data_IF_341346687198
#
_entry.id   IF_341346687198
#
_cell.length_a   1.000
_cell.length_b   1.000
_cell.length_c   1.000
_cell.angle_alpha   90.00
_cell.angle_beta   90.00
_cell.angle_gamma   90.00
#
_symmetry.space_group_name_H-M   'P 1'
#
loop_
_entity.id
_entity.type
_entity.pdbx_description
1 polymer ?
#
# COMPACT_ATOMS: atom_id res chain seq x y z
N UNK A 1 9.95 23.69 -15.30
CA UNK A 1 10.06 22.00 -15.03
C UNK A 1 10.37 21.87 -13.22
N UNK A 2 9.24 21.03 -12.70
CA UNK A 2 10.17 21.10 -11.68
C UNK A 2 11.41 20.18 -11.21
N UNK A 3 12.37 20.19 -10.27
CA UNK A 3 13.77 19.04 -10.00
C UNK A 3 13.10 17.93 -9.45
N UNK A 4 13.67 16.93 -10.31
CA UNK A 4 13.76 15.38 -9.35
C UNK A 4 14.62 15.24 -8.16
N UNK A 5 14.24 14.24 -7.33
CA UNK A 5 14.80 13.93 -6.26
C UNK A 5 15.08 12.93 -5.49
N UNK A 6 15.42 12.33 -5.04
CA UNK A 6 15.25 10.67 -4.81
C UNK A 6 14.95 10.99 -2.88
N UNK A 7 14.03 9.72 -2.60
CA UNK A 7 13.89 9.43 -1.29
C UNK A 7 14.28 7.69 -0.60
N UNK A 8 15.68 8.17 0.28
CA UNK A 8 16.12 6.78 1.31
C UNK A 8 15.01 6.42 2.55
N UNK A 9 14.38 5.68 2.68
CA UNK A 9 13.63 4.87 3.48
C UNK A 9 14.40 3.78 3.94
N UNK A 10 14.71 4.40 5.36
CA UNK A 10 14.83 2.54 6.34
C UNK A 10 14.03 2.22 6.62
N UNK A 11 13.28 0.99 6.44
CA UNK A 11 12.17 0.43 6.94
C UNK A 11 12.85 -0.58 8.21
N UNK A 12 12.30 -0.22 9.54
CA UNK A 12 12.88 -0.77 10.29
C UNK A 12 12.25 -2.17 10.55
N UNK A 13 11.31 -1.62 11.61
CA UNK A 13 10.10 -2.27 12.36
C UNK A 13 8.62 -1.94 12.24
N UNK A 14 7.78 -3.27 12.25
CA UNK A 14 6.30 -2.44 12.44
C UNK A 14 6.28 -2.86 13.94
N UNK A 15 5.36 -2.26 14.81
CA UNK A 15 4.53 -2.79 16.25
C UNK A 15 3.35 -2.76 16.17
N UNK A 16 2.85 -3.98 16.53
CA UNK A 16 1.07 -4.11 17.43
C UNK A 16 0.68 -4.55 15.92
N UNK A 17 0.95 -5.04 14.68
CA UNK A 17 -0.12 -4.84 13.39
C UNK A 17 -1.32 -5.58 14.42
N UNK A 18 -2.43 -5.44 13.74
CA UNK A 18 -3.61 -6.60 14.04
C UNK A 18 -3.13 -7.67 13.08
N UNK A 19 -3.64 -9.01 13.04
CA UNK A 19 -3.73 -10.16 12.08
C UNK A 19 -5.15 -9.91 11.32
N UNK A 20 -4.55 -9.90 9.68
CA UNK A 20 -5.42 -9.75 8.61
C UNK A 20 -6.13 -11.45 8.20
N UNK A 21 -4.96 -12.18 8.64
CA UNK A 21 -5.63 -13.77 8.01
C UNK A 21 -6.35 -14.15 9.25
N UNK A 22 -7.34 -14.85 9.25
CA UNK A 22 -8.15 -15.73 9.69
C UNK A 22 -7.68 -16.76 10.23
N UNK A 23 -6.53 -17.75 9.83
CA UNK A 23 -6.02 -18.66 9.45
C UNK A 23 -4.19 -19.10 9.26
N UNK A 24 -3.84 -18.28 10.41
CA UNK A 24 -2.34 -18.25 9.89
C UNK A 24 -1.71 -16.89 10.60
N UNK A 25 0.06 -16.29 11.01
CA UNK A 25 0.21 -15.33 11.37
C UNK A 25 0.80 -14.76 9.90
N UNK A 26 0.85 -13.42 9.69
CA UNK A 26 1.05 -12.58 9.14
C UNK A 26 2.70 -12.44 8.56
N UNK A 27 2.63 -12.87 7.02
CA UNK A 27 3.73 -12.51 6.79
C UNK A 27 3.89 -11.16 5.89
N UNK A 28 4.45 -10.11 6.78
CA UNK A 28 4.59 -8.61 6.68
C UNK A 28 5.16 -8.39 5.46
N UNK A 29 5.14 -7.42 4.73
CA UNK A 29 6.32 -6.58 3.78
C UNK A 29 5.83 -4.89 4.08
N UNK A 30 6.31 -3.87 3.55
CA UNK A 30 6.14 -2.73 3.61
C UNK A 30 6.33 -2.20 2.25
N UNK A 31 5.18 -1.58 1.35
CA UNK A 31 5.25 -0.93 -0.15
C UNK A 31 5.15 0.40 0.51
N UNK A 32 5.90 1.38 -0.40
CA UNK A 32 6.55 2.63 -0.38
C UNK A 32 6.45 3.01 -1.54
N UNK A 33 5.14 4.35 -2.05
CA UNK A 33 5.48 5.48 -3.26
C UNK A 33 5.08 6.89 -3.03
N UNK A 34 5.30 7.24 -4.02
CA UNK A 34 5.15 8.78 -4.09
C UNK A 34 4.26 9.28 -5.30
N UNK A 35 4.62 11.11 -5.64
CA UNK A 35 3.98 12.18 -6.45
C UNK A 35 2.42 11.76 -6.69
N UNK A 36 2.25 10.16 -6.90
CA UNK A 36 0.54 10.37 -6.98
C UNK A 36 0.13 9.20 -6.89
N UNK A 37 -1.13 8.54 -6.50
CA UNK A 37 -1.96 7.68 -6.57
C UNK A 37 -2.29 7.01 -7.55
N UNK A 38 -1.83 7.54 -8.89
CA UNK A 38 -1.88 6.88 -10.48
C UNK A 38 -1.22 5.72 -10.69
N UNK A 39 -1.70 4.74 -10.96
CA UNK A 39 -1.13 3.59 -11.42
C UNK A 39 0.13 3.41 -11.97
N UNK A 40 0.46 4.61 -12.67
CA UNK A 40 2.04 4.64 -13.20
C UNK A 40 3.08 5.23 -12.14
N UNK A 41 2.62 5.97 -11.13
CA UNK A 41 3.31 6.65 -10.02
C UNK A 41 3.61 5.13 -8.76
N UNK A 42 2.28 4.48 -8.80
CA UNK A 42 2.49 3.71 -7.77
C UNK A 42 3.41 2.55 -8.69
N UNK A 43 3.34 1.95 -9.29
CA UNK A 43 4.40 0.70 -9.99
C UNK A 43 6.01 1.16 -9.89
N UNK A 44 5.93 2.61 -9.34
CA UNK A 44 7.27 2.87 -9.17
C UNK A 44 7.74 2.96 -7.50
N UNK A 45 7.05 2.48 -7.02
CA UNK A 45 7.01 2.30 -5.71
C UNK A 45 8.49 0.94 -5.59
N UNK A 46 8.52 1.08 -4.51
CA UNK A 46 9.58 0.07 -4.13
C UNK A 46 8.89 -0.83 -2.36
N UNK A 47 9.34 -1.70 -2.32
CA UNK A 47 8.68 -2.77 -1.43
C UNK A 47 10.26 -3.53 -0.54
N UNK A 48 9.97 -3.56 0.70
CA UNK A 48 11.08 -5.11 1.77
C UNK A 48 10.46 -6.04 1.30
N UNK A 49 11.42 -7.06 1.66
CA UNK A 49 11.01 -8.09 1.81
C UNK A 49 10.33 -8.55 2.62
N UNK A 50 9.83 -9.92 2.56
CA UNK A 50 8.97 -10.30 3.44
C UNK A 50 9.63 -10.52 4.49
N UNK A 51 9.15 -9.97 5.75
CA UNK A 51 9.24 -10.83 7.11
C UNK A 51 8.41 -11.86 7.82
N UNK A 52 8.63 -12.72 8.44
CA UNK A 52 8.21 -14.06 8.53
C UNK A 52 7.30 -13.97 9.54
N UNK A 53 6.26 -13.95 9.83
CA UNK A 53 5.12 -14.42 11.22
C UNK A 53 5.18 -12.96 11.95
N UNK A 54 4.45 -12.65 11.65
CA UNK A 54 4.12 -11.33 13.07
C UNK A 54 3.77 -10.19 13.24
N UNK A 55 3.11 -9.95 14.23
CA UNK A 55 2.74 -8.24 14.92
C UNK A 55 3.72 -7.59 15.25
N UNK A 56 4.64 -7.63 14.99
CA UNK A 56 5.94 -6.84 15.23
C UNK A 56 7.05 -7.32 14.10
N UNK A 57 7.04 -7.15 12.93
CA UNK A 57 7.85 -7.78 12.12
C UNK A 57 9.06 -6.92 11.94
N UNK A 58 10.65 -7.22 12.01
CA UNK A 58 11.69 -6.67 11.59
C UNK A 58 12.57 -6.54 10.65
N UNK A 59 12.37 -5.27 9.42
CA UNK A 59 12.67 -5.94 7.91
C UNK A 59 14.21 -4.95 8.26
N UNK A 60 14.77 -4.10 9.02
CA UNK A 60 15.69 -3.28 8.87
C UNK A 60 16.85 -3.62 7.62
N UNK A 61 15.64 -2.55 6.77
CA UNK A 61 15.94 -2.68 5.12
C UNK A 61 15.55 -1.23 4.45
N UNK A 62 16.30 -0.89 3.46
CA UNK A 62 16.74 0.41 2.94
C UNK A 62 15.56 0.65 1.85
N UNK A 63 14.57 1.39 1.13
CA UNK A 63 14.09 1.47 0.18
C UNK A 63 14.73 3.09 -0.46
N UNK A 64 14.88 2.68 -1.77
CA UNK A 64 14.87 3.88 -2.79
C UNK A 64 13.91 4.72 -3.98
N UNK A 65 13.17 5.86 -3.19
CA UNK A 65 12.74 5.99 -4.86
C UNK A 65 13.03 6.89 -5.46
N UNK A 66 13.27 6.75 -6.55
CA UNK A 66 14.00 7.64 -7.33
C UNK A 66 13.17 8.65 -8.33
N UNK A 67 13.24 9.76 -9.00
CA UNK A 67 12.96 10.27 -9.88
C UNK A 67 11.30 10.84 -9.55
N UNK A 68 11.55 11.04 -7.65
CA UNK A 68 10.24 11.41 -7.27
C UNK A 68 10.60 13.31 -7.31
N UNK A 69 9.36 14.05 -7.88
CA UNK A 69 9.29 15.23 -8.47
C UNK A 69 9.14 16.40 -6.76
N UNK A 70 9.96 17.06 -7.38
CA UNK A 70 10.31 17.96 -5.96
C UNK A 70 9.32 19.07 -4.83
N UNK A 71 7.86 18.66 -6.04
CA UNK A 71 6.49 19.28 -5.56
C UNK A 71 5.41 17.62 -4.72
N UNK A 72 6.10 16.86 -4.57
CA UNK A 72 5.52 15.90 -4.25
C UNK A 72 5.33 15.95 -2.48
N UNK A 73 3.86 16.28 -1.94
CA UNK A 73 3.42 16.57 -0.88
C UNK A 73 3.39 15.21 0.14
N UNK A 74 3.73 14.09 -0.77
CA UNK A 74 3.11 12.72 0.16
C UNK A 74 3.83 11.46 0.23
N UNK A 75 4.41 11.02 0.92
CA UNK A 75 5.23 9.62 0.77
C UNK A 75 3.89 8.40 1.42
N UNK A 76 3.86 7.90 0.19
CA UNK A 76 2.48 6.56 0.94
C UNK A 76 3.28 5.70 1.46
N UNK A 77 2.68 4.44 2.30
CA UNK A 77 2.93 3.56 2.88
C UNK A 77 1.83 2.50 2.70
N UNK A 78 1.90 1.32 2.39
CA UNK A 78 0.67 0.71 2.41
C UNK A 78 1.91 -0.92 2.89
N UNK A 79 1.30 -1.60 3.87
CA UNK A 79 1.89 -2.91 4.49
C UNK A 79 0.65 -3.87 4.40
N UNK A 80 1.68 -4.77 3.93
CA UNK A 80 0.90 -5.70 3.35
C UNK A 80 1.24 -7.42 3.15
N UNK A 81 0.20 -8.28 3.66
CA UNK A 81 0.33 -9.91 3.94
C UNK A 81 0.80 -10.40 2.25
N UNK A 82 1.98 -11.20 2.17
CA UNK A 82 2.21 -11.97 1.51
C UNK A 82 1.10 -12.94 1.07
N UNK A 83 0.52 -13.14 0.42
CA UNK A 83 -0.18 -14.45 0.24
C UNK A 83 0.07 -15.27 -0.93
N UNK A 84 -0.93 -16.70 -1.21
CA UNK A 84 -0.62 -17.04 -2.52
C UNK A 84 -1.78 -17.04 -3.36
N UNK A 85 -1.28 -15.47 -4.06
CA UNK A 85 -2.27 -14.90 -4.83
C UNK A 85 -3.01 -13.85 -4.78
N UNK A 86 -3.28 -12.92 -4.16
CA UNK A 86 -3.73 -11.32 -4.21
C UNK A 86 -3.22 -11.27 -2.71
N UNK A 87 -2.09 -10.15 -2.60
CA UNK A 87 -1.59 -10.04 -0.93
C UNK A 87 -3.19 -9.30 -0.51
N UNK A 88 -2.85 -9.62 0.56
CA UNK A 88 -4.26 -9.10 1.52
C UNK A 88 -3.38 -7.38 2.40
N UNK A 89 -3.83 -6.34 2.15
CA UNK A 89 -3.83 -5.29 2.89
C UNK A 89 -3.74 -5.18 4.45
N UNK A 90 -2.69 -4.88 5.37
CA UNK A 90 -3.07 -5.04 6.41
C UNK A 90 -3.06 -3.76 7.05
N UNK A 91 -2.81 -2.63 7.09
CA UNK A 91 -2.45 -1.47 6.73
C UNK A 91 -1.99 0.12 6.18
N UNK A 92 -2.17 1.28 6.12
CA UNK A 92 -1.66 2.13 5.36
C UNK A 92 -1.03 3.38 6.71
N UNK A 93 -0.45 4.32 5.78
CA UNK A 93 -0.25 5.67 5.99
C UNK A 93 0.30 6.46 4.84
N UNK A 94 0.21 7.60 5.24
CA UNK A 94 0.50 8.89 4.07
C UNK A 94 1.38 9.84 5.05
N UNK A 95 2.59 10.04 4.83
CA UNK A 95 3.40 10.80 5.75
C UNK A 95 3.83 12.12 4.93
N UNK A 96 3.58 13.47 5.84
CA UNK A 96 3.84 14.65 4.88
C UNK A 96 5.15 14.85 4.91
N UNK A 97 5.62 14.89 2.91
CA UNK A 97 7.31 15.20 3.05
C UNK A 97 7.44 16.71 3.28
N UNK A 98 6.79 17.65 4.06
CA UNK A 98 7.02 18.44 4.67
C UNK A 98 7.82 18.44 5.72
N UNK A 99 7.53 17.56 6.72
CA UNK A 99 8.27 16.96 7.49
C UNK A 99 9.93 16.45 7.64
N UNK A 100 9.94 15.62 6.57
CA UNK A 100 11.62 15.34 6.60
C UNK A 100 12.08 16.33 5.48
N UNK A 101 11.36 17.31 4.70
CA UNK A 101 12.37 18.69 4.42
C UNK A 101 12.77 19.60 5.48
N UNK A 102 11.36 19.49 6.26
CA UNK A 102 11.91 20.48 7.71
C UNK A 102 13.21 19.68 8.36
N UNK A 103 13.54 18.30 8.27
CA UNK A 103 14.56 18.09 8.59
C UNK A 103 16.10 18.43 8.08
N UNK A 104 16.06 19.39 7.07
CA UNK A 104 17.12 20.02 5.99
C UNK A 104 18.57 19.49 5.63
N UNK A 105 17.81 18.07 5.24
CA UNK A 105 18.87 16.90 4.29
C UNK A 105 18.98 15.82 5.41
N UNK A 106 18.83 16.40 6.89
CA UNK A 106 18.71 15.08 7.55
C UNK A 106 18.26 13.82 7.76
N UNK A 107 18.22 12.83 8.00
CA UNK A 107 17.41 11.76 8.24
C UNK A 107 16.31 11.91 9.13
N UNK A 108 15.21 11.85 9.07
CA UNK A 108 13.93 11.88 9.78
C UNK A 108 13.88 10.55 10.21
N UNK A 109 14.07 10.22 11.85
CA UNK A 109 13.76 8.82 12.26
C UNK A 109 12.72 9.23 13.06
N UNK A 110 11.39 8.04 13.32
CA UNK A 110 10.73 8.02 13.74
C UNK A 110 9.48 7.26 14.14
N UNK A 111 8.68 6.99 14.54
CA UNK A 111 7.75 6.21 14.39
C UNK A 111 6.18 6.65 14.10
N UNK A 112 5.71 6.37 13.19
CA UNK A 112 4.71 6.75 12.52
C UNK A 112 3.64 5.78 12.52
N UNK A 113 1.87 6.12 13.19
CA UNK A 113 0.97 5.28 13.08
C UNK A 113 0.20 4.47 11.98
N UNK A 114 -0.15 3.89 12.18
CA UNK A 114 -0.83 3.01 10.83
C UNK A 114 -2.27 2.64 10.75
N UNK A 115 -2.82 2.85 9.81
CA UNK A 115 -4.38 2.48 9.88
C UNK A 115 -4.99 1.63 8.88
N UNK A 116 -6.42 1.24 9.34
CA UNK A 116 -7.11 0.36 8.29
C UNK A 116 -7.72 1.06 7.91
N UNK A 117 -8.35 0.46 6.59
CA UNK A 117 -9.48 0.73 5.54
C UNK A 117 -10.60 1.47 6.02
N UNK A 118 -10.86 2.01 7.47
CA UNK A 118 -11.74 2.54 8.25
C UNK A 118 -11.18 3.73 8.78
N UNK A 119 -10.07 3.99 8.31
CA UNK A 119 -9.03 4.77 8.82
C UNK A 119 -8.66 5.30 10.51
N UNK A 120 -9.19 4.07 11.37
CA UNK A 120 -8.53 3.56 12.58
C UNK A 120 -7.09 3.38 13.34
N UNK A 121 -6.61 3.61 13.81
CA UNK A 121 -5.09 3.03 14.00
C UNK A 121 -5.19 1.54 14.09
N UNK A 122 -3.87 1.41 13.87
CA UNK A 122 -3.96 0.19 13.45
C UNK A 122 -1.86 -0.50 13.32
N UNK A 123 -1.73 -0.06 14.37
CA UNK A 123 -0.23 -0.51 14.51
C UNK A 123 0.65 0.83 14.09
N UNK A 124 2.12 0.80 14.62
CA UNK A 124 2.87 1.64 13.85
C UNK A 124 3.98 1.19 13.46
N UNK A 125 4.35 1.88 12.41
CA UNK A 125 5.86 1.71 11.65
C UNK A 125 7.16 2.48 11.98
N UNK A 126 8.31 2.02 12.63
CA UNK A 126 9.20 2.91 13.02
C UNK A 126 10.25 2.91 11.64
N UNK A 127 10.33 4.37 11.20
CA UNK A 127 11.08 4.37 9.55
C UNK A 127 12.42 5.68 9.80
N UNK A 128 12.91 5.45 9.43
CA UNK A 128 13.72 6.71 9.03
C UNK A 128 13.56 7.49 7.80
N UNK A 129 13.54 8.85 7.09
CA UNK A 129 13.54 8.95 6.17
C UNK A 129 14.01 10.34 5.86
N UNK A 130 15.13 10.37 4.48
CA UNK A 130 16.34 11.36 3.54
C UNK A 130 15.05 11.62 2.39
N UNK A 131 15.56 13.02 2.01
CA UNK A 131 15.14 13.52 1.06
C UNK A 131 16.84 13.66 0.51
N UNK A 132 17.06 13.73 -0.95
CA UNK A 132 18.32 13.97 -1.48
C UNK A 132 18.72 14.50 -2.78
N UNK A 133 19.35 15.23 -3.08
CA UNK A 133 19.31 15.33 -4.69
C UNK A 133 20.12 14.15 -5.24
N UNK A 134 19.85 14.01 -6.73
CA UNK A 134 20.31 12.55 -7.18
C UNK A 134 21.60 12.66 -7.77
N UNK A 135 22.30 13.75 -7.59
CA UNK A 135 24.10 14.02 -7.41
C UNK A 135 24.59 13.34 -6.22
N UNK A 136 23.46 13.01 -5.38
CA UNK A 136 24.22 12.76 -4.01
C UNK A 136 24.24 11.28 -4.15
N UNK A 137 25.58 10.62 -3.41
CA UNK A 137 25.51 8.95 -3.17
C UNK A 137 25.32 8.54 -2.43
N UNK A 138 24.16 7.63 -2.28
CA UNK A 138 23.49 6.99 -0.77
C UNK A 138 24.55 7.03 0.16
N UNK A 139 24.23 7.78 1.50
CA UNK A 139 25.37 7.49 2.35
C UNK A 139 24.90 6.30 3.07
N UNK A 140 26.25 5.61 3.07
CA UNK A 140 26.60 4.31 4.33
C UNK A 140 26.52 4.60 5.62
N UNK A 141 25.55 6.23 6.35
CA UNK A 141 25.82 6.42 7.55
C UNK A 141 25.40 5.08 8.86
N UNK A 142 25.98 5.32 9.51
CA UNK A 142 26.07 4.55 10.95
C UNK A 142 24.88 3.87 11.10
N UNK A 143 24.36 3.38 11.73
CA UNK A 143 23.44 3.04 12.34
C UNK A 143 23.19 3.10 13.99
N UNK A 144 23.08 4.63 14.11
CA UNK A 144 22.72 5.32 15.36
C UNK A 144 21.34 4.70 15.60
N UNK A 145 20.83 5.08 16.85
CA UNK A 145 19.73 4.01 17.98
C UNK A 145 18.43 4.69 16.83
N UNK A 146 17.93 4.01 16.56
CA UNK A 146 15.84 4.59 15.99
C UNK A 146 15.48 5.01 16.66
N UNK A 147 14.82 6.15 16.78
CA UNK A 147 14.24 7.20 17.61
C UNK A 147 12.77 6.53 17.27
N UNK A 148 12.16 6.72 18.68
CA UNK A 148 10.50 6.09 18.70
C UNK A 148 9.56 7.38 18.98
N UNK A 149 10.61 8.47 18.70
CA UNK A 149 9.54 10.13 18.84
C UNK A 149 8.51 9.57 17.62
N UNK A 150 7.13 10.11 18.04
CA UNK A 150 5.97 10.14 17.15
C UNK A 150 5.87 11.12 16.46
N UNK A 151 6.19 10.70 14.98
CA UNK A 151 6.00 11.83 14.19
C UNK A 151 4.85 11.48 13.41
N UNK A 152 4.58 12.52 12.33
CA UNK A 152 3.64 12.83 11.48
C UNK A 152 3.15 11.67 10.32
N UNK A 153 2.25 10.97 10.28
CA UNK A 153 1.30 10.13 9.85
C UNK A 153 -0.24 10.82 9.93
N UNK A 154 -0.93 10.55 8.58
CA UNK A 154 -1.99 10.96 8.77
C UNK A 154 -3.16 9.84 7.80
N UNK A 155 -4.12 9.99 7.89
CA UNK A 155 -5.41 9.49 6.46
C UNK A 155 -5.38 10.67 6.01
N UNK A 156 -4.72 10.42 4.39
CA UNK A 156 -5.49 10.95 3.17
C UNK A 156 -6.79 10.43 2.36
N UNK A 157 -7.61 10.94 2.51
CA UNK A 157 -9.24 10.44 1.79
C UNK A 157 -8.58 9.58 0.50
N UNK A 158 -7.74 9.90 -0.68
CA UNK A 158 -7.68 9.58 -2.19
C UNK A 158 -7.29 8.00 -1.60
N UNK A 159 -5.80 8.13 -0.55
CA UNK A 159 -5.40 7.16 0.02
C UNK A 159 -6.07 5.83 0.39
N UNK A 160 -6.84 6.43 1.76
CA UNK A 160 -8.12 5.27 1.73
C UNK A 160 -9.14 4.78 0.93
N UNK A 161 -9.35 5.56 0.22
CA UNK A 161 -9.80 4.96 -1.10
C UNK A 161 -9.31 4.35 -1.50
N UNK A 162 -8.26 4.53 -2.21
CA UNK A 162 -7.11 3.45 -2.86
C UNK A 162 -7.30 2.25 -2.15
N UNK A 163 -6.60 1.96 -0.54
CA UNK A 163 -6.95 1.28 0.39
C UNK A 163 -7.81 0.06 -0.08
N UNK A 164 -8.80 0.91 0.30
CA UNK A 164 -10.43 -0.13 0.32
C UNK A 164 -10.71 -0.73 -0.72
N UNK A 165 -10.29 0.02 -2.40
CA UNK A 165 -10.47 -0.87 -3.43
C UNK A 165 -9.14 -2.28 -2.89
N UNK A 166 -8.09 -1.80 -2.45
CA UNK A 166 -7.46 -3.37 -2.23
C UNK A 166 -8.12 -3.97 -1.61
N UNK A 167 -8.54 -3.75 -0.31
CA UNK A 167 -9.23 -4.97 0.61
C UNK A 167 -10.38 -5.36 -0.28
N UNK A 168 -11.06 -4.61 -0.84
CA UNK A 168 -12.24 -4.94 -1.66
C UNK A 168 -12.07 -5.98 -2.82
N UNK A 169 -10.87 -6.17 -3.44
CA UNK A 169 -10.21 -7.00 -4.54
C UNK A 169 -9.76 -8.30 -4.16
N UNK A 170 -9.06 -8.41 -3.03
CA UNK A 170 -8.68 -9.92 -2.23
C UNK A 170 -10.01 -9.87 -1.91
N UNK A 171 -10.90 -9.44 -0.90
CA UNK A 171 -12.30 -10.34 -0.49
C UNK A 171 -12.93 -11.15 -1.98
N UNK A 172 -13.03 -9.87 -3.16
CA UNK A 172 -13.42 -11.19 -4.32
C UNK A 172 -12.47 -11.79 -4.97
N UNK A 173 -11.78 -12.09 -4.72
CA UNK A 173 -10.75 -13.39 -5.32
C UNK A 173 -10.80 -14.66 -4.11
N UNK A 174 -10.97 -13.97 -2.85
CA UNK A 174 -11.26 -15.09 -2.29
C UNK A 174 -12.35 -15.71 -2.24
N UNK A 175 -13.54 -15.01 -2.57
CA UNK A 175 -15.44 -15.56 -2.79
C UNK A 175 -14.92 -16.36 -4.32
N UNK A 176 -14.56 -16.01 -4.94
CA UNK A 176 -14.34 -16.63 -6.43
C UNK A 176 -13.20 -18.33 -6.32
N UNK A 177 -12.16 -18.10 -5.30
CA UNK A 177 -11.49 -19.24 -5.53
C UNK A 177 -12.42 -20.13 -4.23
N UNK A 178 -12.99 -19.74 -3.32
CA UNK A 178 -14.29 -20.45 -2.81
C UNK A 178 -15.18 -21.17 -3.63
N UNK A 179 -15.52 -20.21 -4.93
CA UNK A 179 -16.85 -20.75 -5.63
C UNK A 179 -16.48 -21.55 -6.53
N UNK A 180 -14.85 -21.93 -6.84
CA UNK A 180 -14.32 -22.88 -7.56
C UNK A 180 -13.86 -23.93 -7.36
N UNK A 181 -13.59 -24.01 -5.66
CA UNK A 181 -13.39 -25.63 -4.87
C UNK A 181 -14.91 -25.83 -4.41
N UNK A 182 -16.04 -24.79 -4.39
CA UNK A 182 -17.22 -25.51 -4.16
C UNK A 182 -18.32 -25.84 -4.98
N UNK A 183 -17.49 -25.42 -6.33
CA UNK A 183 -18.77 -25.75 -7.12
C UNK A 183 -17.93 -27.00 -7.84
N UNK A 184 -17.27 -28.10 -7.39
CA UNK A 184 -18.26 -29.53 -7.64
C UNK A 184 -19.40 -29.56 -7.07
N UNK A 185 -20.15 -28.91 -6.23
CA UNK A 185 -21.62 -28.97 -5.94
C UNK A 185 -22.12 -27.48 -6.64
N UNK A 186 -23.22 -28.19 -7.54
CA UNK A 186 -24.49 -27.61 -8.10
C UNK A 186 -24.26 -26.24 -8.16
N UNK A 187 -24.35 -25.81 -10.19
CA UNK A 187 -26.08 -25.30 -10.30
C UNK A 187 -25.69 -23.50 -10.18
N UNK A 188 -25.82 -23.22 -11.35
CA UNK A 188 -26.62 -21.84 -12.03
C UNK A 188 -26.15 -20.19 -11.45
N UNK A 189 -25.36 -20.56 -12.58
CA UNK A 189 -24.76 -18.78 -13.33
C UNK A 189 -25.93 -18.78 -13.95
N UNK A 190 -27.09 -18.23 -13.78
CA UNK A 190 -27.99 -16.87 -14.55
C UNK A 190 -27.68 -16.01 -14.70
N UNK A 191 -26.57 -15.60 -15.50
CA UNK A 191 -26.48 -14.64 -16.10
C UNK A 191 -26.14 -14.20 -17.67
N UNK A 192 -27.40 -14.42 -18.51
CA UNK A 192 -27.76 -14.06 -19.75
C UNK A 192 -28.21 -13.04 -19.92
N UNK A 193 -28.28 -11.73 -19.47
CA UNK A 193 -28.52 -10.36 -19.51
C UNK A 193 -27.90 -9.86 -21.35
N UNK A 194 -28.78 -9.37 -22.30
CA UNK A 194 -28.84 -9.00 -23.18
C UNK A 194 -29.57 -8.84 -24.08
N UNK A 195 -30.86 -8.21 -23.87
CA UNK A 195 -32.08 -7.93 -25.16
C UNK A 195 -31.58 -7.02 -26.35
N UNK A 196 -32.12 -7.34 -27.25
CA UNK A 196 -31.91 -6.46 -28.69
C UNK A 196 -33.88 -6.43 -29.25
N UNK A 197 -33.92 -4.92 -29.72
CA UNK A 197 -35.21 -4.10 -29.90
C UNK A 197 -36.33 -4.90 -30.73
N UNK A 198 -37.42 -5.16 -30.57
CA UNK A 198 -38.69 -5.14 -31.18
C UNK A 198 -38.73 -4.13 -32.51
N UNK A 199 -38.90 -4.63 -33.76
CA UNK A 199 -39.55 -3.49 -34.87
C UNK A 199 -40.91 -4.33 -35.27
N UNK A 200 -41.75 -3.54 -35.06
CA UNK A 200 -43.18 -3.77 -35.57
C UNK A 200 -43.09 -3.50 -37.26
N UNK A 201 -43.71 -4.18 -38.14
CA UNK A 201 -44.71 -4.07 -38.98
C UNK A 201 -45.39 -5.44 -39.31
N UNK A 202 -46.56 -4.95 -39.58
CA UNK A 202 -48.14 -6.05 -39.69
C UNK A 202 -48.56 -5.00 -41.09
N UNK A 203 -49.94 -5.67 -41.50
CA UNK A 203 -49.96 -7.31 -41.98
C UNK A 203 -50.60 -7.34 -43.35
N UNK A 204 -51.06 -8.54 -43.91
CA UNK A 204 -52.03 -9.05 -44.70
C UNK A 204 -51.83 -10.42 -45.37
N UNK A 205 -52.99 -10.85 -45.31
CA UNK A 205 -53.37 -12.34 -45.98
C UNK A 205 -52.74 -12.08 -47.35
N UNK A 206 -52.17 -13.43 -47.82
CA UNK A 206 -53.36 -14.66 -48.63
C UNK A 206 -52.25 -16.11 -48.23
#
# INVERSE_FOLDING_TARGET
MYGEQHIDIDVFRAAKLEDVDKFGDNDPYVFAFTNSLEKDDVKKGARTEVAKKGRNPNWNQQLHLKGVRADALYLYIEVMDDETGIDEPIAFATIPLQQVRNANGQRLQGSFDLYNKDGREHGALILGIRIRQPSEDPDDDEEGPHSEERRVSMVDEDHKARFKKLVNKEHLGDAAQVVAAGAAAAAIFGAVFGGSKQKKAAPREQ
#
